data_IF_352492427620
#
_entry.id   IF_352492427620
#
_cell.length_a   1.000
_cell.length_b   1.000
_cell.length_c   1.000
_cell.angle_alpha   90.00
_cell.angle_beta   90.00
_cell.angle_gamma   90.00
#
_symmetry.space_group_name_H-M   'P 1'
#
loop_
_entity.id
_entity.type
_entity.pdbx_description
1 polymer ?
#
# COMPACT_ATOMS: atom_id res chain seq x y z
N UNK A 1 26.80 17.35 -22.76
CA UNK A 1 25.77 17.68 -21.13
C UNK A 1 24.79 16.75 -21.36
N UNK A 2 24.52 15.58 -20.11
CA UNK A 2 23.59 14.79 -20.32
C UNK A 2 22.48 15.77 -19.52
N UNK A 3 20.61 15.42 -19.54
CA UNK A 3 19.96 15.67 -18.53
C UNK A 3 20.06 14.48 -17.74
N UNK A 4 19.41 14.34 -16.56
CA UNK A 4 19.46 13.32 -15.23
C UNK A 4 18.18 13.50 -14.98
N UNK A 5 17.01 12.42 -14.93
CA UNK A 5 16.15 12.62 -14.32
C UNK A 5 15.51 11.15 -13.71
N UNK A 6 14.82 11.57 -12.97
CA UNK A 6 14.56 10.35 -12.01
C UNK A 6 12.96 9.97 -11.60
N UNK A 7 12.18 8.64 -11.44
CA UNK A 7 11.18 8.15 -10.81
C UNK A 7 11.25 7.21 -9.79
N UNK A 8 10.32 7.36 -8.84
CA UNK A 8 9.98 6.48 -7.87
C UNK A 8 9.03 6.02 -7.51
N UNK A 9 8.84 5.19 -7.63
CA UNK A 9 7.79 4.49 -7.67
C UNK A 9 7.38 3.17 -6.68
N UNK A 10 6.37 3.20 -5.72
CA UNK A 10 6.03 2.76 -4.63
C UNK A 10 5.61 1.53 -4.63
N UNK A 11 6.10 1.09 -3.37
CA UNK A 11 5.69 -0.66 -3.00
C UNK A 11 5.20 -1.13 -1.90
N UNK A 12 3.95 -1.32 -1.88
CA UNK A 12 3.53 -1.88 -0.43
C UNK A 12 3.66 -3.24 0.05
N UNK A 13 3.06 -3.52 1.36
CA UNK A 13 3.30 -4.79 2.23
C UNK A 13 4.25 -6.07 1.56
N UNK A 14 4.98 -5.89 1.14
CA UNK A 14 5.98 -6.79 0.15
C UNK A 14 7.40 -6.18 1.10
N UNK A 15 7.98 -7.71 1.23
CA UNK A 15 9.64 -7.91 1.70
C UNK A 15 10.30 -7.54 0.59
N UNK A 16 11.82 -6.43 0.64
CA UNK A 16 12.76 -6.09 -0.02
C UNK A 16 13.11 -7.54 -0.53
N UNK A 17 13.26 -8.33 -0.14
CA UNK A 17 13.78 -9.54 -0.61
C UNK A 17 12.91 -10.37 -1.90
N UNK A 18 11.47 -9.75 -1.33
CA UNK A 18 11.15 -10.35 -3.01
C UNK A 18 10.54 -9.25 -3.67
N UNK A 19 10.80 -7.93 -3.55
CA UNK A 19 10.84 -7.10 -4.90
C UNK A 19 12.32 -7.01 -5.21
N UNK A 20 13.64 -7.55 -4.78
CA UNK A 20 14.58 -7.96 -5.34
C UNK A 20 14.24 -9.61 -6.51
N UNK A 21 13.69 -10.09 -5.96
CA UNK A 21 13.45 -11.37 -6.44
C UNK A 21 12.93 -11.31 -7.78
N UNK A 22 12.03 -10.00 -8.06
CA UNK A 22 11.21 -9.59 -9.03
C UNK A 22 11.85 -8.67 -10.10
N UNK A 23 12.66 -7.90 -9.61
CA UNK A 23 13.61 -7.03 -10.75
C UNK A 23 14.78 -6.53 -10.04
N UNK A 24 15.10 -6.90 -9.50
CA UNK A 24 16.59 -7.44 -9.10
C UNK A 24 17.70 -7.50 -10.48
N UNK A 25 17.21 -8.26 -11.51
CA UNK A 25 18.10 -7.92 -12.84
C UNK A 25 18.04 -7.01 -13.11
N UNK A 26 16.87 -6.25 -13.35
CA UNK A 26 17.03 -4.41 -13.64
C UNK A 26 17.85 -3.79 -12.86
N UNK A 27 18.55 -3.82 -11.71
CA UNK A 27 19.71 -3.19 -11.43
C UNK A 27 20.66 -3.63 -12.13
N UNK A 28 21.09 -4.82 -12.83
CA UNK A 28 22.54 -4.81 -13.42
C UNK A 28 22.31 -3.37 -14.61
N UNK A 29 21.41 -3.14 -15.49
CA UNK A 29 21.15 -1.84 -15.95
C UNK A 29 22.33 -0.72 -16.09
N UNK A 30 22.53 -0.42 -16.84
CA UNK A 30 23.35 0.75 -17.08
C UNK A 30 23.01 2.20 -17.25
N UNK A 31 21.67 2.29 -17.93
CA UNK A 31 20.96 3.25 -18.37
C UNK A 31 19.60 3.03 -18.72
N UNK A 32 18.59 3.05 -18.57
CA UNK A 32 18.27 3.87 -17.26
C UNK A 32 19.23 2.68 -15.90
N UNK A 33 19.22 3.29 -14.64
CA UNK A 33 19.57 2.83 -13.56
C UNK A 33 18.45 2.19 -12.84
N UNK A 34 18.21 0.58 -11.97
CA UNK A 34 17.32 0.83 -11.37
C UNK A 34 17.80 0.85 -9.57
N UNK A 35 17.31 1.33 -8.79
CA UNK A 35 18.07 1.14 -7.41
C UNK A 35 16.90 0.66 -6.19
N UNK A 36 17.03 -0.37 -5.54
CA UNK A 36 16.24 -0.46 -3.97
C UNK A 36 16.12 0.44 -3.19
N UNK A 37 15.52 0.90 -2.15
CA UNK A 37 15.13 1.78 -1.06
C UNK A 37 14.11 1.05 -0.30
N UNK A 38 14.17 0.41 0.85
CA UNK A 38 13.51 -0.26 1.90
C UNK A 38 13.33 0.35 3.00
N UNK A 39 11.92 0.57 3.27
CA UNK A 39 11.24 1.36 4.50
C UNK A 39 10.73 0.49 5.25
N UNK A 40 9.82 1.07 6.48
CA UNK A 40 8.70 0.14 7.24
C UNK A 40 7.77 -0.17 6.60
N UNK A 41 7.57 -1.36 5.96
CA UNK A 41 6.29 -2.03 5.56
C UNK A 41 6.23 -1.34 4.11
N UNK A 42 7.34 -0.87 3.27
CA UNK A 42 7.30 0.15 1.86
C UNK A 42 8.94 -0.40 0.97
N UNK A 43 8.55 -0.62 0.05
CA UNK A 43 10.32 -0.49 -0.80
C UNK A 43 10.14 0.30 -1.95
N UNK A 44 10.69 1.55 -1.96
CA UNK A 44 10.86 2.58 -2.74
C UNK A 44 11.54 1.78 -4.02
N UNK A 45 10.95 1.85 -5.63
CA UNK A 45 11.77 1.28 -6.73
C UNK A 45 12.42 2.41 -7.63
N UNK A 46 13.45 3.32 -7.52
CA UNK A 46 13.87 4.08 -7.98
C UNK A 46 14.42 4.02 -9.33
N UNK A 47 13.85 4.48 -10.39
CA UNK A 47 14.00 4.29 -11.51
C UNK A 47 15.35 6.06 -12.04
N UNK A 48 16.49 5.51 -12.66
CA UNK A 48 17.01 7.07 -13.52
C UNK A 48 17.77 6.66 -14.50
N UNK A 49 17.43 7.76 -15.31
CA UNK A 49 17.89 8.10 -16.73
C UNK A 49 18.44 9.17 -17.26
N UNK A 50 19.64 8.87 -18.15
CA UNK A 50 20.79 9.95 -18.33
C UNK A 50 20.38 10.10 -19.55
N UNK A 51 19.88 11.18 -20.57
CA UNK A 51 19.87 11.17 -21.63
C UNK A 51 20.27 12.48 -22.52
N UNK A 52 20.57 12.81 -23.70
CA UNK A 52 20.48 14.29 -24.35
C UNK A 52 19.64 15.26 -24.34
N UNK A 53 18.25 14.79 -24.33
CA UNK A 53 17.09 15.36 -23.96
C UNK A 53 16.00 15.13 -22.90
N UNK A 54 15.42 15.77 -22.76
CA UNK A 54 14.22 15.58 -21.46
C UNK A 54 13.50 14.10 -22.04
N UNK A 55 12.68 14.57 -23.25
CA UNK A 55 11.77 13.62 -23.75
C UNK A 55 12.37 12.02 -24.42
N UNK A 56 13.65 12.42 -24.14
CA UNK A 56 14.76 11.12 -24.18
C UNK A 56 14.30 10.36 -22.90
N UNK A 57 15.09 10.91 -22.04
CA UNK A 57 14.65 10.44 -20.61
C UNK A 57 13.64 10.18 -20.19
N UNK A 58 12.48 10.76 -20.09
CA UNK A 58 10.76 10.46 -20.30
C UNK A 58 10.65 9.15 -20.75
N UNK A 59 10.79 8.83 -21.84
CA UNK A 59 11.06 7.74 -22.58
C UNK A 59 11.29 6.23 -22.14
N UNK A 60 12.62 6.87 -21.77
CA UNK A 60 13.29 5.02 -21.36
C UNK A 60 12.56 5.15 -19.71
N UNK A 61 12.47 6.20 -18.68
CA UNK A 61 12.06 6.09 -17.41
C UNK A 61 10.58 5.37 -17.57
N UNK A 62 9.74 5.72 -18.63
CA UNK A 62 8.42 5.14 -18.65
C UNK A 62 8.40 3.69 -19.38
N UNK A 63 9.37 3.57 -19.81
CA UNK A 63 9.79 2.04 -21.12
C UNK A 63 9.97 1.12 -19.55
N UNK A 64 10.90 1.70 -18.90
CA UNK A 64 11.18 0.66 -17.54
C UNK A 64 10.31 0.86 -15.89
N UNK A 65 9.21 2.16 -15.84
CA UNK A 65 8.07 1.84 -15.57
C UNK A 65 7.20 0.62 -15.94
N UNK A 66 7.32 0.49 -17.20
CA UNK A 66 5.98 0.00 -17.66
C UNK A 66 6.70 -2.00 -17.12
N UNK A 67 7.70 -2.14 -17.28
CA UNK A 67 8.57 -3.53 -16.72
C UNK A 67 8.43 -3.70 -15.47
N UNK A 68 8.47 -2.66 -14.76
CA UNK A 68 8.57 -2.73 -12.98
C UNK A 68 6.89 -2.91 -13.02
N UNK A 69 6.24 -2.14 -13.25
CA UNK A 69 4.21 -2.55 -13.35
C UNK A 69 3.88 -3.51 -13.40
N UNK A 70 4.70 -4.43 -14.97
CA UNK A 70 4.36 -5.50 -15.38
C UNK A 70 4.85 -6.57 -14.27
N UNK A 71 5.81 -6.97 -13.98
CA UNK A 71 6.19 -7.47 -12.65
C UNK A 71 5.66 -7.30 -11.12
N UNK A 72 5.07 -6.35 -10.86
CA UNK A 72 5.07 -6.03 -9.25
C UNK A 72 3.22 -5.99 -9.37
N UNK A 73 2.25 -5.35 -10.13
CA UNK A 73 1.13 -5.52 -10.71
C UNK A 73 0.64 -4.67 -9.52
N UNK A 74 -0.42 -4.99 -8.70
CA UNK A 74 -1.37 -4.27 -7.78
C UNK A 74 -0.25 -3.46 -6.76
N UNK A 75 0.96 -4.19 -6.36
CA UNK A 75 1.63 -3.80 -5.79
C UNK A 75 2.63 -2.36 -5.16
N UNK A 76 2.32 -1.84 -6.41
CA UNK A 76 2.46 -0.85 -6.88
C UNK A 76 1.24 0.61 -6.25
N UNK A 77 1.85 0.89 -5.47
CA UNK A 77 0.58 1.90 -5.05
C UNK A 77 0.80 3.35 -5.86
N UNK A 78 1.86 4.32 -6.04
CA UNK A 78 2.04 5.13 -6.54
C UNK A 78 3.62 5.76 -7.05
N UNK A 79 3.53 6.85 -7.18
CA UNK A 79 4.68 7.56 -7.77
C UNK A 79 5.18 8.69 -7.21
N UNK A 80 6.31 8.83 -7.32
CA UNK A 80 6.67 10.11 -6.54
C UNK A 80 6.61 10.63 -5.08
N UNK A 81 5.64 11.82 -5.67
CA UNK A 81 5.30 12.48 -4.37
C UNK A 81 3.66 11.52 -4.01
N UNK A 82 3.12 10.54 -4.32
CA UNK A 82 2.11 10.09 -4.19
C UNK A 82 1.98 9.10 -3.17
N UNK A 83 1.10 9.32 -1.84
CA UNK A 83 0.76 8.36 -0.98
C UNK A 83 -0.08 7.28 -0.98
N UNK A 84 0.08 6.53 0.02
CA UNK A 84 -0.84 5.07 0.30
C UNK A 84 -2.04 5.60 0.55
N UNK A 85 -2.58 7.03 1.83
CA UNK A 85 -3.27 7.12 1.50
C UNK A 85 -4.43 8.34 0.32
N UNK A 86 -3.93 8.48 -0.15
CA UNK A 86 -3.69 9.26 -1.27
C UNK A 86 -4.61 8.37 -1.70
N UNK A 87 -3.72 7.30 -2.45
CA UNK A 87 -4.53 5.96 -3.03
C UNK A 87 -5.30 5.75 -2.84
N UNK A 88 -5.66 5.49 -1.35
CA UNK A 88 -6.78 4.63 -0.97
C UNK A 88 -8.60 5.95 -1.21
N UNK A 89 -7.83 7.33 -0.45
CA UNK A 89 -8.82 8.78 -1.18
C UNK A 89 -9.29 7.98 -2.78
N UNK A 90 -8.43 8.14 -3.26
CA UNK A 90 -8.81 8.19 -4.69
C UNK A 90 -9.82 6.99 -5.12
N UNK A 91 -9.44 5.73 -5.14
CA UNK A 91 -10.26 4.23 -4.79
C UNK A 91 -11.54 4.78 -4.13
N UNK A 92 -11.92 5.04 -2.86
CA UNK A 92 -13.05 5.66 -1.84
C UNK A 92 -13.51 6.95 -2.77
N UNK A 93 -13.27 7.38 -3.22
CA UNK A 93 -14.04 8.71 -3.70
C UNK A 93 -14.65 7.83 -5.46
N UNK A 94 -13.72 7.72 -6.16
CA UNK A 94 -14.04 6.87 -7.59
C UNK A 94 -15.01 6.24 -7.23
N UNK A 95 -15.02 5.21 -6.57
CA UNK A 95 -16.15 4.31 -6.24
C UNK A 95 -17.00 4.01 -5.12
N UNK A 96 -17.25 5.39 -4.41
CA UNK A 96 -18.08 6.06 -3.50
C UNK A 96 -18.16 4.51 -2.26
N UNK A 97 -17.24 4.26 -2.39
CA UNK A 97 -17.22 3.60 -0.56
C UNK A 97 -17.33 4.09 0.63
N UNK A 98 -18.41 3.77 1.40
CA UNK A 98 -18.29 4.20 2.97
C UNK A 98 -17.61 3.86 3.97
N UNK A 99 -16.64 4.06 4.44
CA UNK A 99 -15.40 2.79 5.17
C UNK A 99 -15.94 3.46 6.82
N UNK A 100 -15.30 2.46 7.03
CA UNK A 100 -15.55 2.61 8.96
C UNK A 100 -14.16 1.48 8.96
N UNK A 101 -13.30 2.59 10.08
CA UNK A 101 -12.20 1.95 10.52
C UNK A 101 -11.40 2.08 11.65
N UNK A 102 -11.47 0.69 12.84
CA UNK A 102 -11.33 0.48 14.40
C UNK A 102 -9.72 0.22 14.02
N UNK A 103 -9.32 1.03 15.30
CA UNK A 103 -7.44 0.89 15.49
C UNK A 103 -7.63 0.31 17.02
N UNK A 104 -6.85 -0.62 17.41
CA UNK A 104 -6.60 -0.72 18.15
C UNK A 104 -4.91 -0.34 18.54
N UNK A 105 -4.66 -0.58 19.85
CA UNK A 105 -3.05 -0.37 20.22
C UNK A 105 -2.02 0.51 19.53
N UNK A 106 -2.39 1.37 18.58
CA UNK A 106 -1.51 2.47 18.02
C UNK A 106 -2.06 3.64 18.12
N UNK A 107 -0.75 4.41 18.20
CA UNK A 107 -0.66 5.64 18.59
C UNK A 107 -1.93 6.49 18.05
N UNK A 108 -2.72 7.87 18.63
CA UNK A 108 -3.76 8.53 18.33
C UNK A 108 -3.75 8.79 16.73
N UNK A 109 -1.99 9.38 16.50
CA UNK A 109 -1.99 10.04 15.32
C UNK A 109 -1.68 9.01 14.06
N UNK A 110 -1.66 8.21 14.41
CA UNK A 110 -1.29 7.15 13.17
C UNK A 110 -1.55 7.00 11.80
N UNK A 111 -3.22 7.49 12.05
CA UNK A 111 -4.61 7.13 10.65
C UNK A 111 -4.44 8.70 10.62
N UNK A 112 -4.34 9.63 11.11
CA UNK A 112 -4.85 11.03 10.79
C UNK A 112 -5.27 11.34 9.25
N UNK A 113 -3.79 10.92 8.17
CA UNK A 113 -4.25 11.52 6.85
C UNK A 113 -5.19 10.26 6.38
N UNK A 114 -5.54 9.48 6.68
CA UNK A 114 -6.49 8.66 6.56
C UNK A 114 -7.73 9.02 6.36
N UNK A 115 -8.12 9.98 6.99
CA UNK A 115 -9.94 11.12 7.66
C UNK A 115 -9.86 11.38 6.32
N UNK A 116 -11.22 10.81 6.02
CA UNK A 116 -12.08 11.70 4.45
C UNK A 116 -13.47 11.59 4.54
N UNK A 117 -13.99 12.18 4.40
CA UNK A 117 -15.43 12.22 4.28
C UNK A 117 -16.32 11.08 4.12
N UNK A 118 -15.24 9.78 3.58
CA UNK A 118 -16.09 8.79 3.22
C UNK A 118 -15.83 7.32 4.13
N UNK A 119 -14.38 7.95 4.96
CA UNK A 119 -13.55 7.18 5.81
C UNK A 119 -13.64 7.96 7.15
N UNK A 120 -14.30 7.01 8.30
CA UNK A 120 -14.42 7.50 9.46
C UNK A 120 -13.74 6.38 10.19
N UNK A 121 -12.22 6.91 11.02
CA UNK A 121 -11.38 6.39 11.76
C UNK A 121 -11.43 6.46 13.50
N UNK A 122 -12.17 5.23 13.96
CA UNK A 122 -12.07 5.61 15.41
C UNK A 122 -11.44 4.58 16.52
N UNK A 123 -10.92 5.13 17.37
CA UNK A 123 -9.94 4.34 18.36
C UNK A 123 -11.07 3.19 18.99
N UNK A 124 -10.70 1.89 18.85
CA UNK A 124 -11.36 0.64 19.63
C UNK A 124 -10.74 0.06 20.65
N UNK A 125 -11.22 -0.51 21.80
CA UNK A 125 -10.90 -1.49 22.70
C UNK A 125 -10.78 -2.87 22.63
N UNK A 126 -11.46 -3.25 21.50
CA UNK A 126 -11.23 -5.31 20.90
C UNK A 126 -11.73 -5.06 19.26
N UNK A 127 -11.54 -6.03 18.72
CA UNK A 127 -12.44 -6.42 17.92
C UNK A 127 -13.67 -6.56 17.60
N UNK A 128 -14.60 -6.62 18.99
CA UNK A 128 -16.17 -7.10 19.28
C UNK A 128 -17.10 -6.02 18.98
N UNK A 129 -17.17 -5.32 17.53
CA UNK A 129 -18.24 -4.51 16.98
C UNK A 129 -18.89 -5.56 15.78
N UNK A 130 -19.29 -6.52 15.78
CA UNK A 130 -21.12 -7.42 14.79
C UNK A 130 -21.51 -6.22 14.25
N UNK A 131 -21.14 -5.15 13.61
CA UNK A 131 -22.29 -4.24 12.69
C UNK A 131 -22.27 -5.08 11.61
N UNK A 132 -23.84 -5.32 10.84
CA UNK A 132 -23.69 -5.60 9.51
C UNK A 132 -23.48 -5.12 8.20
N UNK A 133 -22.42 -4.71 7.63
CA UNK A 133 -21.83 -3.98 6.62
C UNK A 133 -22.17 -4.32 5.16
N UNK A 134 -23.45 -3.61 4.42
CA UNK A 134 -23.64 -4.23 2.99
C UNK A 134 -23.84 -2.92 1.92
N UNK A 135 -23.29 -3.60 0.17
CA UNK A 135 -23.03 -2.65 -0.36
C UNK A 135 -22.31 -2.32 -0.19
N UNK A 136 -21.79 -0.83 -0.19
CA UNK A 136 -20.47 0.10 -0.62
C UNK A 136 -20.09 0.53 0.63
N UNK A 137 -20.59 0.08 1.71
CA UNK A 137 -19.97 -0.12 3.23
C UNK A 137 -19.59 -1.54 3.87
N UNK A 138 -18.13 -0.91 4.04
CA UNK A 138 -17.22 -1.93 4.77
C UNK A 138 -16.45 -1.21 6.34
N UNK A 139 -16.22 -2.47 6.77
CA UNK A 139 -15.20 -2.25 8.29
C UNK A 139 -14.17 -2.96 8.22
N UNK A 140 -13.05 -1.70 8.60
CA UNK A 140 -11.76 -2.69 8.63
C UNK A 140 -11.93 -2.12 9.99
N UNK A 141 -10.76 -3.41 10.84
CA UNK A 141 -10.20 -3.62 11.88
C UNK A 141 -8.93 -3.54 11.94
N UNK A 142 -8.23 -3.01 12.47
CA UNK A 142 -6.61 -3.09 12.68
C UNK A 142 -6.25 -3.05 14.68
N UNK A 143 -5.97 -3.71 14.97
CA UNK A 143 -5.76 -4.48 15.98
C UNK A 143 -3.70 -4.91 16.05
N UNK A 144 -3.10 -3.55 16.83
CA UNK A 144 -1.30 -3.40 16.92
C UNK A 144 -0.46 -4.13 18.12
N UNK A 145 -0.27 -4.78 18.62
CA UNK A 145 0.30 -4.93 19.46
C UNK A 145 2.30 -5.42 19.57
N UNK A 146 2.44 -4.45 20.60
CA UNK A 146 4.00 -4.60 20.84
C UNK A 146 4.52 -5.16 21.68
N UNK A 147 5.17 -6.26 21.53
CA UNK A 147 5.94 -7.53 22.49
C UNK A 147 7.67 -6.70 22.31
N UNK A 148 8.14 -7.32 23.73
CA UNK A 148 9.28 -7.67 23.52
C UNK A 148 10.38 -7.80 22.19
N UNK A 149 9.65 -8.57 21.50
CA UNK A 149 10.33 -9.75 20.43
C UNK A 149 9.64 -8.96 19.25
N UNK A 150 8.92 -8.71 19.09
CA UNK A 150 8.02 -8.31 17.87
C UNK A 150 6.83 -7.53 17.88
N UNK A 151 6.69 -6.77 16.85
CA UNK A 151 5.28 -5.96 16.40
C UNK A 151 4.41 -6.98 16.21
N UNK A 152 2.88 -7.69 16.86
CA UNK A 152 2.15 -8.00 15.74
C UNK A 152 1.16 -7.44 15.36
N UNK A 153 0.35 -7.74 14.23
CA UNK A 153 -1.04 -7.24 13.87
C UNK A 153 -1.72 -8.09 13.39
N UNK A 154 -2.87 -7.92 13.89
CA UNK A 154 -3.96 -8.38 13.33
C UNK A 154 -5.18 -7.48 12.48
N UNK A 155 -5.78 -8.21 11.42
CA UNK A 155 -6.28 -7.26 10.64
C UNK A 155 -7.15 -8.22 9.96
N UNK A 156 -8.84 -7.11 10.30
CA UNK A 156 -9.99 -8.18 9.28
C UNK A 156 -11.09 -7.30 8.41
N UNK A 157 -11.43 -7.29 7.29
CA UNK A 157 -12.06 -6.43 6.32
C UNK A 157 -13.35 -7.25 6.06
N UNK A 158 -14.66 -6.64 6.37
CA UNK A 158 -15.70 -6.77 7.16
C UNK A 158 -16.97 -6.11 5.71
N UNK A 159 -17.60 -7.04 4.99
CA UNK A 159 -18.47 -6.53 3.88
C UNK A 159 -19.52 -7.89 3.45
N UNK A 160 -19.99 -7.43 3.36
CA UNK A 160 -21.56 -8.12 2.84
C UNK A 160 -21.27 -9.74 4.06
N UNK A 161 -21.41 -9.70 5.34
CA UNK A 161 -20.93 -11.03 6.03
C UNK A 161 -20.08 -11.61 5.73
N UNK A 162 -18.94 -11.06 4.59
CA UNK A 162 -17.93 -11.70 4.53
C UNK A 162 -16.59 -11.17 5.47
N UNK A 163 -15.81 -12.05 6.02
CA UNK A 163 -14.55 -11.79 6.76
C UNK A 163 -13.71 -12.14 6.49
N UNK A 164 -12.69 -11.24 5.90
CA UNK A 164 -11.11 -11.24 5.44
C UNK A 164 -10.03 -11.55 6.56
N UNK A 165 -10.11 -12.40 7.90
CA UNK A 165 -8.89 -11.87 8.86
C UNK A 165 -7.41 -12.55 8.30
N UNK A 166 -6.61 -11.33 8.75
CA UNK A 166 -4.82 -11.78 8.28
C UNK A 166 -4.09 -11.55 9.74
N UNK A 167 -3.14 -12.46 9.72
CA UNK A 167 -2.46 -11.70 11.03
C UNK A 167 -0.90 -12.07 10.70
N UNK A 168 -0.01 -11.00 11.02
CA UNK A 168 1.53 -11.31 10.80
C UNK A 168 2.21 -10.44 12.07
N UNK A 169 3.27 -10.55 11.63
CA UNK A 169 4.42 -9.99 12.73
C UNK A 169 5.86 -9.32 11.95
N UNK A 170 6.18 -8.14 12.66
CA UNK A 170 7.38 -8.03 12.42
C UNK A 170 8.72 -7.52 13.67
N UNK A 171 9.68 -8.71 13.29
CA UNK A 171 10.51 -8.68 13.95
C UNK A 171 11.83 -7.61 14.26
N UNK A 172 11.35 -6.58 13.31
CA UNK A 172 12.71 -5.57 12.96
C UNK A 172 12.75 -4.41 14.38
N UNK A 173 13.47 -3.25 14.47
CA UNK A 173 13.82 -2.18 15.19
C UNK A 173 12.91 -1.85 15.94
N UNK A 174 12.44 -2.12 17.30
CA UNK A 174 10.94 -1.47 17.77
C UNK A 174 10.57 -0.14 17.62
N UNK A 175 11.37 0.68 17.33
CA UNK A 175 10.87 2.49 17.21
C UNK A 175 10.40 1.96 15.62
N UNK A 176 10.73 1.15 14.77
CA UNK A 176 9.86 1.21 13.22
C UNK A 176 8.99 0.41 13.19
N UNK A 177 8.66 -0.21 14.11
CA UNK A 177 7.55 -1.50 13.88
C UNK A 177 6.22 -0.95 14.37
N UNK A 178 5.60 0.23 14.69
CA UNK A 178 4.25 0.69 14.50
C UNK A 178 4.24 1.46 13.16
N UNK A 179 5.16 2.52 12.71
CA UNK A 179 5.14 2.32 11.27
C UNK A 179 5.00 1.50 10.18
N UNK A 180 5.78 0.41 10.70
CA UNK A 180 5.53 -0.99 9.43
C UNK A 180 4.05 -1.20 9.58
N UNK A 181 3.56 -1.62 10.61
CA UNK A 181 1.93 -1.52 11.37
C UNK A 181 1.26 -1.14 10.66
N UNK A 182 1.40 0.13 10.49
CA UNK A 182 0.70 1.52 10.19
C UNK A 182 0.10 1.16 8.50
N UNK A 183 1.80 0.84 8.04
CA UNK A 183 1.89 1.30 6.60
C UNK A 183 1.30 -0.29 5.75
N UNK A 184 1.59 -1.40 6.66
CA UNK A 184 1.25 -2.52 6.46
C UNK A 184 -0.76 -2.68 6.49
N UNK A 185 -1.44 -2.17 7.59
CA UNK A 185 -2.73 -1.48 7.89
C UNK A 185 -3.69 -0.85 6.24
N UNK A 186 -2.95 0.19 6.09
CA UNK A 186 -3.14 0.92 4.68
C UNK A 186 -2.88 0.58 3.55
N UNK A 187 -2.06 -0.68 2.96
CA UNK A 187 -1.76 -1.49 2.09
C UNK A 187 -2.94 -3.02 2.23
N UNK A 188 -2.88 -3.82 2.92
CA UNK A 188 -4.01 -4.42 3.61
C UNK A 188 -5.44 -3.83 2.88
N UNK A 189 -5.95 -2.53 3.16
CA UNK A 189 -7.06 -1.68 3.13
C UNK A 189 -7.25 -2.09 1.57
N UNK A 190 -5.87 -1.13 1.00
CA UNK A 190 -6.14 -0.69 -0.43
C UNK A 190 -6.40 -1.69 -1.05
N UNK A 191 -5.61 -3.08 -0.71
CA UNK A 191 -5.76 -4.42 -1.58
C UNK A 191 -7.30 -4.87 -1.76
N UNK A 192 -7.94 -5.50 -0.57
CA UNK A 192 -9.14 -5.41 -0.42
C UNK A 192 -10.14 -4.45 -1.06
N UNK A 193 -10.31 -3.27 -1.19
CA UNK A 193 -10.93 -2.35 -1.74
C UNK A 193 -10.35 -2.50 -3.47
N UNK A 194 -9.76 -2.80 -4.19
CA UNK A 194 -9.17 -3.24 -5.41
C UNK A 194 -9.96 -4.25 -5.94
N UNK A 195 -9.99 -5.39 -4.81
CA UNK A 195 -10.56 -6.99 -4.87
C UNK A 195 -11.83 -6.75 -4.80
N UNK A 196 -12.42 -5.71 -4.27
CA UNK A 196 -14.08 -5.47 -3.75
C UNK A 196 -14.40 -4.73 -5.51
N UNK A 197 -13.64 -4.12 -6.39
CA UNK A 197 -13.90 -3.13 -7.45
C UNK A 197 -14.07 -3.78 -8.66
N UNK A 198 -13.16 -5.15 -8.55
CA UNK A 198 -12.82 -6.22 -9.33
C UNK A 198 -14.15 -6.66 -9.46
N UNK A 199 -14.45 -7.32 -8.08
CA UNK A 199 -15.38 -8.41 -7.73
C UNK A 199 -16.80 -7.85 -9.10
N UNK A 200 -17.13 -6.65 -8.20
CA UNK A 200 -17.99 -5.74 -8.93
C UNK A 200 -17.92 -5.74 -10.62
N UNK A 201 -17.08 -4.91 -11.03
CA UNK A 201 -16.86 -5.27 -12.20
C UNK A 201 -17.26 -6.65 -13.24
N UNK A 202 -16.79 -7.23 -12.71
CA UNK A 202 -17.03 -8.97 -13.30
C UNK A 202 -18.68 -9.34 -13.28
N UNK A 203 -19.26 -8.91 -12.05
CA UNK A 203 -20.93 -9.17 -11.55
C UNK A 203 -21.71 -8.16 -12.65
N UNK A 204 -21.34 -6.75 -13.20
CA UNK A 204 -22.16 -5.61 -13.94
C UNK A 204 -21.99 -6.05 -15.48
N UNK A 205 -20.71 -7.31 -15.66
CA UNK A 205 -20.71 -8.06 -16.94
C UNK A 205 -21.37 -8.99 -17.69
N UNK A 206 -21.47 -9.51 -16.10
CA UNK A 206 -22.58 -11.62 -16.46
C UNK A 206 -23.99 -11.06 -16.69
#
# INVERSE_FOLDING_TARGET
SGIIKARVLHVGAVSESKVDELVGDLEQMSNPTVGLLAHPGQVDIRITAKAETVELADRMIADMESVVRQRMGDEVFGVDGETLCGAIHTLVQKHQYAIKVIICGFTSASFDELIHPLIEVQNGSSMQQMESYTGKHCLFTFEYQNTPECGRLQLDHIQNDHHSPFSTAYAGAPGLREEWARNYCLHFMRRQLIQMIESEEKNDQS
#
